data_IF_225111413946
#
_entry.id   IF_225111413946
#
_cell.length_a   1.000
_cell.length_b   1.000
_cell.length_c   1.000
_cell.angle_alpha   90.00
_cell.angle_beta   90.00
_cell.angle_gamma   90.00
#
_symmetry.space_group_name_H-M   'P 1'
#
loop_
_entity.id
_entity.type
_entity.pdbx_description
1 polymer ?
#
# COMPACT_ATOMS: atom_id res chain seq x y z
N UNK A 1 2.34 1.05 9.01
CA UNK A 1 1.97 1.97 8.36
C UNK A 1 2.92 2.74 7.90
N UNK A 2 2.61 3.52 6.69
CA UNK A 2 3.59 4.51 5.78
C UNK A 2 3.55 6.01 6.06
N UNK A 3 5.04 6.33 6.14
CA UNK A 3 4.72 7.85 6.40
C UNK A 3 5.96 8.57 5.87
N UNK A 4 5.71 10.09 4.83
CA UNK A 4 6.66 10.37 4.12
C UNK A 4 7.77 10.96 4.80
N UNK A 5 9.13 11.19 4.13
CA UNK A 5 10.17 10.79 4.66
C UNK A 5 10.39 12.76 5.10
N UNK A 6 9.75 13.44 4.03
CA UNK A 6 9.74 14.69 3.91
C UNK A 6 7.97 14.99 3.88
N UNK A 7 7.45 15.94 4.62
CA UNK A 7 5.84 15.80 4.35
C UNK A 7 5.27 16.69 3.79
N UNK A 8 6.58 17.89 3.26
CA UNK A 8 6.77 19.30 2.50
C UNK A 8 7.13 18.24 0.94
N UNK A 9 7.33 17.67 0.45
CA UNK A 9 7.95 17.20 -0.90
C UNK A 9 6.79 15.96 -0.83
N UNK A 10 5.72 16.24 -2.15
CA UNK A 10 4.97 15.79 -2.37
C UNK A 10 5.18 14.00 -3.23
N UNK A 11 6.35 14.06 -3.38
CA UNK A 11 6.83 13.13 -4.11
C UNK A 11 7.14 12.19 -2.35
N UNK A 12 7.56 12.34 -1.72
CA UNK A 12 7.65 11.60 -0.36
C UNK A 12 6.62 11.24 -0.09
N UNK A 13 4.77 12.33 -0.11
CA UNK A 13 3.73 11.93 0.23
C UNK A 13 3.02 10.71 -0.39
N UNK A 14 3.32 11.18 -2.01
CA UNK A 14 2.67 9.83 -2.97
C UNK A 14 3.46 8.53 -2.89
N UNK A 15 5.05 8.54 -2.80
CA UNK A 15 5.60 7.37 -2.28
C UNK A 15 5.50 6.67 -0.76
N UNK A 16 4.57 7.13 0.23
CA UNK A 16 3.88 6.67 1.21
C UNK A 16 2.70 6.46 1.22
N UNK A 17 1.76 7.16 0.06
CA UNK A 17 0.62 6.43 0.28
C UNK A 17 0.75 5.16 -0.61
N UNK A 18 1.47 5.63 -1.86
CA UNK A 18 1.85 4.26 -2.73
C UNK A 18 1.97 3.22 -1.65
N UNK A 19 2.93 3.28 -1.01
CA UNK A 19 3.53 2.07 -0.10
C UNK A 19 2.16 1.35 0.72
N UNK A 20 1.46 2.48 1.34
CA UNK A 20 -0.08 2.16 1.94
C UNK A 20 -0.53 0.82 1.50
N UNK A 21 -0.73 1.66 -0.19
CA UNK A 21 -1.92 0.63 -1.56
C UNK A 21 -1.18 -0.50 -1.30
N UNK A 22 0.01 -0.17 -1.70
CA UNK A 22 0.66 -2.08 -1.56
C UNK A 22 1.04 -3.01 -0.42
N UNK A 23 0.83 -2.55 0.33
CA UNK A 23 0.92 -3.03 1.72
C UNK A 23 -0.71 -3.34 2.48
N UNK A 24 -1.36 -2.73 2.31
CA UNK A 24 -2.81 -2.74 3.09
C UNK A 24 -3.61 -2.39 1.94
N UNK A 25 -3.99 -1.64 1.09
CA UNK A 25 -5.10 -1.57 0.19
C UNK A 25 -4.89 -2.81 -1.09
N UNK A 26 -3.84 -3.57 -0.75
CA UNK A 26 -3.65 -4.57 -2.15
C UNK A 26 -4.80 -5.38 -1.24
N UNK A 27 -5.30 -5.91 -0.04
CA UNK A 27 -6.35 -7.01 0.26
C UNK A 27 -7.49 -5.81 0.69
N UNK A 28 -7.00 -4.77 1.50
CA UNK A 28 -8.56 -4.28 1.88
C UNK A 28 -9.28 -3.81 1.08
N UNK A 29 -8.60 -3.13 -0.21
CA UNK A 29 -9.69 -2.86 -0.84
C UNK A 29 -10.81 -3.73 -1.90
N UNK A 30 -10.05 -4.84 -2.17
CA UNK A 30 -10.68 -5.82 -2.62
C UNK A 30 -11.58 -6.65 -2.32
N UNK A 31 -12.01 -6.31 -0.86
CA UNK A 31 -12.77 -6.78 0.69
C UNK A 31 -13.91 -5.77 0.60
N UNK A 32 -13.60 -4.08 0.54
CA UNK A 32 -14.20 -3.39 0.95
C UNK A 32 -15.28 -2.85 -0.33
N UNK A 33 -14.36 -3.08 -1.60
CA UNK A 33 -15.04 -2.62 -2.88
C UNK A 33 -14.67 -3.03 -3.95
N UNK A 34 -14.67 -4.24 -4.27
CA UNK A 34 -14.85 -5.57 -4.56
C UNK A 34 -13.48 -5.21 -6.12
N UNK A 35 -12.35 -4.21 -5.90
CA UNK A 35 -11.27 -4.41 -7.02
C UNK A 35 -10.05 -3.70 -6.06
N UNK A 36 -9.04 -3.88 -7.08
CA UNK A 36 -7.63 -3.31 -6.68
C UNK A 36 -8.01 -2.33 -6.23
N UNK A 37 -6.60 -1.09 -5.64
CA UNK A 37 -6.49 0.17 -5.75
C UNK A 37 -6.28 0.50 -6.75
N UNK A 38 -6.69 1.87 -7.59
CA UNK A 38 -5.89 2.24 -8.88
C UNK A 38 -5.02 2.64 -9.42
N UNK A 39 -3.65 2.91 -7.97
CA UNK A 39 -2.38 2.87 -8.22
C UNK A 39 -1.50 1.50 -8.43
N UNK A 40 -2.43 0.53 -7.92
CA UNK A 40 -2.04 -1.01 -8.21
C UNK A 40 -2.15 -1.54 -9.54
N UNK A 41 -3.16 -1.02 -9.65
CA UNK A 41 -3.69 -1.27 -11.57
C UNK A 41 -2.83 -0.70 -12.07
N UNK A 42 -2.92 0.87 -12.37
CA UNK A 42 -1.78 1.79 -12.95
C UNK A 42 -0.22 0.86 -12.90
N UNK A 43 0.16 1.02 -12.30
CA UNK A 43 1.73 0.20 -11.97
C UNK A 43 1.98 -1.39 -12.08
N UNK A 44 0.81 -2.25 -11.67
CA UNK A 44 1.58 -3.71 -11.95
C UNK A 44 0.94 -3.80 -13.23
N UNK A 45 -0.11 -3.22 -13.98
CA UNK A 45 -0.31 -3.58 -15.12
C UNK A 45 -1.24 -5.16 -15.41
N UNK A 46 -0.98 -5.53 -16.38
CA UNK A 46 -1.06 -6.78 -16.97
C UNK A 46 -0.65 -7.79 -15.87
N UNK A 47 0.71 -7.73 -14.95
CA UNK A 47 0.89 -8.55 -14.53
C UNK A 47 -0.46 -8.61 -12.45
N UNK A 48 -1.46 -7.80 -12.54
CA UNK A 48 -2.18 -7.83 -11.74
C UNK A 48 -3.45 -8.57 -12.31
N UNK A 49 -4.00 -9.93 -11.72
CA UNK A 49 -5.27 -10.47 -12.69
C UNK A 49 -6.44 -9.41 -12.04
N UNK A 50 -7.24 -9.71 -13.18
CA UNK A 50 -8.50 -8.76 -13.06
C UNK A 50 -9.77 -9.43 -12.13
N UNK A 51 -10.26 -8.92 -11.67
CA UNK A 51 -11.30 -9.82 -11.01
C UNK A 51 -12.90 -9.85 -12.02
N UNK A 52 -13.31 -10.96 -11.90
CA UNK A 52 -14.76 -10.77 -12.43
C UNK A 52 -15.66 -10.26 -11.96
N UNK A 53 -17.14 -10.00 -12.26
CA UNK A 53 -18.04 -9.43 -11.63
C UNK A 53 -18.15 -10.43 -10.25
N UNK A 54 -18.03 -11.42 -10.49
CA UNK A 54 -18.67 -12.65 -9.94
C UNK A 54 -17.57 -12.53 -8.53
N UNK A 55 -15.87 -12.60 -9.03
CA UNK A 55 -15.23 -12.36 -7.81
C UNK A 55 -15.01 -11.54 -7.23
N UNK A 56 -15.61 -10.13 -7.56
CA UNK A 56 -15.80 -8.37 -6.85
C UNK A 56 -17.30 -9.16 -5.80
N UNK A 57 -18.04 -9.46 -6.79
CA UNK A 57 -19.25 -9.49 -5.65
C UNK A 57 -18.98 -10.71 -4.40
N UNK A 58 -18.30 -12.12 -4.72
CA UNK A 58 -17.58 -13.08 -3.38
C UNK A 58 -16.99 -12.15 -2.73
N UNK A 59 -15.94 -11.30 -3.08
CA UNK A 59 -15.33 -10.64 -1.88
C UNK A 59 -15.86 -9.28 -1.19
N UNK A 60 -16.51 -8.42 -1.74
CA UNK A 60 -17.10 -6.94 -1.49
C UNK A 60 -18.07 -7.67 -0.28
N UNK A 61 -17.74 -7.09 0.85
CA UNK A 61 -17.95 -6.82 2.52
C UNK A 61 -18.37 -8.41 2.74
N UNK A 62 -17.31 -9.20 2.46
CA UNK A 62 -16.92 -10.59 3.07
C UNK A 62 -15.79 -10.50 4.13
N UNK A 63 -16.81 -9.41 5.23
CA UNK A 63 -15.89 -9.41 6.45
C UNK A 63 -16.90 -8.78 7.84
N UNK A 64 -16.54 -9.60 8.76
CA UNK A 64 -17.52 -8.82 9.84
C UNK A 64 -16.76 -7.44 11.07
N UNK A 65 -16.06 -7.86 10.79
CA UNK A 65 -14.49 -7.34 11.68
C UNK A 65 -12.77 -7.10 11.59
N UNK A 66 -12.46 -6.04 10.92
CA UNK A 66 -11.53 -5.96 10.74
C UNK A 66 -10.13 -6.04 12.06
N UNK A 67 -8.93 -6.66 11.83
CA UNK A 67 -8.29 -6.88 12.76
C UNK A 67 -6.96 -6.97 12.04
N UNK A 68 -5.80 -5.80 12.42
CA UNK A 68 -5.23 -4.95 12.02
C UNK A 68 -3.59 -5.49 12.59
N UNK A 69 -2.82 -5.93 12.80
CA UNK A 69 -1.60 -6.36 13.24
C UNK A 69 -0.68 -4.94 13.28
N UNK A 70 -0.08 -4.64 14.03
CA UNK A 70 0.51 -2.82 14.01
C UNK A 70 1.77 -3.26 14.71
N UNK A 71 2.81 -3.29 14.82
CA UNK A 71 4.39 -3.52 14.90
C UNK A 71 5.35 -2.44 14.86
N UNK A 72 5.39 -1.52 13.35
CA UNK A 72 5.95 -0.65 13.43
C UNK A 72 5.21 0.38 12.20
N UNK A 73 6.40 1.44 11.84
CA UNK A 73 5.96 2.49 10.73
C UNK A 73 7.01 2.49 10.18
N UNK A 74 7.04 2.85 8.76
CA UNK A 74 7.67 2.74 7.74
C UNK A 74 8.23 4.38 7.68
N UNK A 75 8.96 4.72 7.46
CA UNK A 75 9.28 6.50 7.13
C UNK A 75 10.00 5.80 5.65
N UNK A 76 8.75 6.61 4.16
CA UNK A 76 8.72 6.63 2.75
C UNK A 76 9.18 7.70 2.12
N UNK A 77 10.68 7.61 1.18
CA UNK A 77 11.28 8.92 0.39
C UNK A 77 10.86 8.21 -0.96
N UNK A 78 10.89 9.12 -1.64
CA UNK A 78 10.72 8.59 -3.56
C UNK A 78 12.23 8.07 -3.92
N UNK A 79 12.00 6.98 -4.99
CA UNK A 79 13.11 6.40 -5.32
C UNK A 79 14.07 7.48 -5.81
N UNK A 80 13.51 8.37 -6.35
CA UNK A 80 14.28 9.49 -7.26
C UNK A 80 15.27 10.92 -6.10
N UNK A 81 14.85 10.46 -4.78
CA UNK A 81 15.81 11.00 -3.71
C UNK A 81 16.75 11.04 -3.41
N UNK A 82 18.16 12.03 -3.14
CA UNK A 82 18.92 12.18 -3.11
C UNK A 82 19.75 11.60 -1.84
N UNK A 83 18.60 11.49 -0.72
CA UNK A 83 18.58 10.96 0.45
C UNK A 83 18.32 9.95 1.14
N UNK A 84 18.51 8.91 -0.65
CA UNK A 84 18.16 7.25 -0.23
C UNK A 84 19.36 6.64 0.58
N UNK A 85 19.17 7.01 2.06
CA UNK A 85 20.19 6.75 2.79
C UNK A 85 19.40 5.08 3.16
N UNK A 86 19.69 4.11 2.85
CA UNK A 86 19.22 2.22 3.24
C UNK A 86 19.91 2.45 4.57
N UNK A 87 19.62 3.23 5.49
CA UNK A 87 19.51 3.33 6.96
C UNK A 87 18.68 2.51 7.50
N UNK A 88 18.46 1.45 7.31
CA UNK A 88 17.53 0.00 7.91
C UNK A 88 18.15 0.10 9.41
N UNK A 89 17.36 0.53 10.38
CA UNK A 89 17.58 0.35 11.83
C UNK A 89 16.78 -0.90 11.71
N UNK A 90 17.46 -2.13 11.28
CA UNK A 90 16.65 -3.17 12.44
C UNK A 90 17.75 -2.90 13.63
N UNK A 91 16.30 -2.37 14.96
CA UNK A 91 17.54 -2.77 15.81
C UNK A 91 18.08 -4.36 16.56
N UNK A 92 19.76 -4.34 15.51
CA UNK A 92 20.13 -5.34 16.54
C UNK A 92 19.33 -5.67 17.34
N UNK A 93 18.63 -7.02 17.74
CA UNK A 93 19.06 -8.00 18.92
C UNK A 93 19.91 -8.85 18.99
#
# INVERSE_FOLDING_TARGET
MALPLDPTDDRDVEAAERKLQFSLGWFLNPIVHGDYPAVMKRRAGHRLPRFTAADSALLTQSYDVFMLNHYSTNVVTDCASTTYVQDVYMLDT
#
